data_IF_858657353955
#
_entry.id   IF_858657353955
#
_cell.length_a   1.000
_cell.length_b   1.000
_cell.length_c   1.000
_cell.angle_alpha   90.00
_cell.angle_beta   90.00
_cell.angle_gamma   90.00
#
_symmetry.space_group_name_H-M   'P 1'
#
loop_
_entity.id
_entity.type
_entity.pdbx_description
1 polymer ?
#
# COMPACT_ATOMS: atom_id res chain seq x y z
N UNK A 1 28.31 -16.15 11.67
CA UNK A 1 27.94 -15.26 11.29
C UNK A 1 26.46 -15.17 10.31
N UNK A 2 25.25 -14.54 10.67
CA UNK A 2 24.37 -14.39 10.24
C UNK A 2 24.21 -14.93 8.74
N UNK A 3 22.54 -16.33 8.17
CA UNK A 3 22.96 -17.04 7.72
C UNK A 3 23.48 -17.19 6.84
N UNK A 4 24.46 -18.52 7.79
CA UNK A 4 24.26 -19.97 7.91
C UNK A 4 25.63 -20.28 8.93
N UNK A 5 24.90 -19.70 10.23
CA UNK A 5 25.46 -19.26 10.97
C UNK A 5 24.22 -18.27 11.21
N UNK A 6 23.06 -18.42 10.80
CA UNK A 6 21.79 -17.95 10.26
C UNK A 6 20.85 -16.96 10.82
N UNK A 7 21.39 -16.61 12.03
CA UNK A 7 21.32 -15.24 12.53
C UNK A 7 22.17 -15.11 13.86
N UNK A 8 23.51 -14.69 13.53
CA UNK A 8 24.96 -14.37 14.42
C UNK A 8 24.55 -13.22 15.02
N UNK A 9 24.41 -12.89 16.35
CA UNK A 9 24.40 -11.39 16.73
C UNK A 9 23.30 -11.23 17.39
N UNK A 10 23.12 -9.79 18.35
CA UNK A 10 22.33 -9.48 19.88
C UNK A 10 21.10 -9.33 18.44
N UNK A 11 19.65 -9.65 19.38
CA UNK A 11 18.61 -9.75 18.37
C UNK A 11 17.78 -8.19 18.80
N UNK A 12 17.39 -7.23 17.88
CA UNK A 12 16.70 -6.58 18.22
C UNK A 12 15.32 -6.74 19.16
N UNK A 13 15.39 -7.10 20.38
CA UNK A 13 14.33 -7.92 21.24
C UNK A 13 12.83 -6.78 21.32
N UNK A 14 13.29 -5.60 21.41
CA UNK A 14 11.82 -4.88 21.47
C UNK A 14 11.37 -4.37 20.06
N UNK A 15 11.96 -4.62 18.58
CA UNK A 15 11.80 -5.28 17.67
C UNK A 15 10.91 -6.46 16.88
N UNK A 16 11.34 -7.34 17.97
CA UNK A 16 10.97 -8.81 17.95
C UNK A 16 9.38 -8.29 18.26
N UNK A 17 9.18 -8.11 19.70
CA UNK A 17 8.02 -7.65 20.27
C UNK A 17 7.24 -6.61 19.49
N UNK A 18 7.57 -5.58 19.08
CA UNK A 18 6.69 -4.79 18.30
C UNK A 18 6.19 -5.54 16.91
N UNK A 19 7.11 -6.43 15.95
CA UNK A 19 6.59 -6.89 15.16
C UNK A 19 5.65 -8.12 15.37
N UNK A 20 6.01 -9.14 16.23
CA UNK A 20 4.83 -10.24 17.53
C UNK A 20 3.38 -9.16 17.13
N UNK A 21 3.29 -8.21 17.81
CA UNK A 21 2.04 -7.39 18.21
C UNK A 21 1.54 -6.75 17.20
N UNK A 22 2.27 -6.14 16.39
CA UNK A 22 1.82 -5.77 14.87
C UNK A 22 1.24 -7.01 14.00
N UNK A 23 1.53 -8.66 14.02
CA UNK A 23 0.41 -9.54 13.58
C UNK A 23 -0.09 -9.73 14.84
N UNK A 24 -0.31 -9.44 15.85
CA UNK A 24 -1.67 -10.05 16.48
C UNK A 24 -2.57 -9.14 15.99
N UNK A 25 -2.29 -7.65 15.41
CA UNK A 25 -3.27 -6.39 15.57
C UNK A 25 -3.75 -6.93 14.08
N UNK A 26 -2.66 -7.22 13.31
CA UNK A 26 -3.22 -7.26 11.76
C UNK A 26 -4.14 -8.39 11.99
N UNK A 27 -4.02 -9.61 12.57
CA UNK A 27 -4.65 -10.56 12.53
C UNK A 27 -6.49 -10.52 13.03
N UNK A 28 -6.58 -9.67 14.03
CA UNK A 28 -7.77 -8.91 14.56
C UNK A 28 -8.22 -7.79 13.89
N UNK A 29 -8.06 -7.12 12.99
CA UNK A 29 -8.52 -6.46 12.39
C UNK A 29 -8.44 -6.00 10.64
N UNK A 30 -7.20 -6.72 10.39
CA UNK A 30 -6.76 -6.35 8.82
C UNK A 30 -7.91 -6.85 8.01
N UNK A 31 -8.84 -7.66 8.45
CA UNK A 31 -10.20 -8.02 7.72
C UNK A 31 -10.87 -6.43 7.35
N UNK A 32 -11.60 -6.36 8.73
CA UNK A 32 -12.40 -4.87 8.28
C UNK A 32 -11.64 -3.50 7.80
N UNK A 33 -10.14 -3.58 8.16
CA UNK A 33 -9.46 -2.55 7.61
C UNK A 33 -9.51 -2.55 5.98
N UNK A 34 -9.12 -3.79 5.60
CA UNK A 34 -9.12 -4.09 3.77
C UNK A 34 -10.70 -3.89 3.31
N UNK A 35 -11.43 -3.73 4.08
CA UNK A 35 -12.78 -3.78 3.34
C UNK A 35 -12.85 -1.88 3.31
N UNK A 36 -12.18 -1.37 4.61
CA UNK A 36 -12.49 0.20 5.02
C UNK A 36 -11.82 0.34 3.49
N UNK A 37 -10.48 0.33 3.37
CA UNK A 37 -9.19 0.76 2.27
C UNK A 37 -10.09 0.28 1.19
N UNK A 38 -10.57 -0.57 0.83
CA UNK A 38 -11.16 -1.15 -0.91
C UNK A 38 -11.98 0.20 -0.98
N UNK A 39 -13.04 0.47 0.04
CA UNK A 39 -13.93 1.63 0.01
C UNK A 39 -13.08 3.34 -0.51
N UNK A 40 -12.01 3.41 -0.01
CA UNK A 40 -11.55 4.64 -0.04
C UNK A 40 -10.60 4.21 -1.45
N UNK A 41 -9.99 3.65 -1.54
CA UNK A 41 -9.49 3.15 -3.23
C UNK A 41 -10.71 3.13 -4.21
N UNK A 42 -11.75 2.64 -3.84
CA UNK A 42 -12.67 2.77 -5.08
C UNK A 42 -13.46 4.29 -5.03
N UNK A 43 -13.72 4.66 -3.86
CA UNK A 43 -14.06 6.21 -3.64
C UNK A 43 -13.00 7.40 -4.98
N UNK A 44 -11.51 7.18 -4.62
CA UNK A 44 -10.77 8.00 -5.19
C UNK A 44 -10.43 7.52 -6.78
N UNK A 45 -10.99 6.34 -7.19
CA UNK A 45 -10.82 5.99 -8.51
C UNK A 45 -12.24 6.61 -9.18
N UNK A 46 -13.20 6.51 -8.45
CA UNK A 46 -14.53 7.11 -9.07
C UNK A 46 -14.29 8.62 -9.49
N UNK A 47 -13.71 8.99 -7.95
CA UNK A 47 -13.32 10.68 -8.20
C UNK A 47 -12.34 11.30 -9.44
N UNK A 48 -11.58 10.12 -10.12
CA UNK A 48 -10.91 10.62 -10.85
C UNK A 48 -11.25 9.91 -12.14
N UNK A 49 -12.53 9.21 -12.34
CA UNK A 49 -13.04 8.35 -13.47
C UNK A 49 -13.61 9.94 -14.48
N UNK A 50 -13.50 10.86 -14.57
CA UNK A 50 -13.72 12.14 -15.02
C UNK A 50 -12.28 12.41 -15.74
N UNK A 51 -11.74 12.48 -15.71
CA UNK A 51 -9.93 12.53 -16.24
C UNK A 51 -9.88 12.18 -17.23
N UNK A 52 -9.73 12.47 -18.61
CA UNK A 52 -10.03 12.35 -19.85
C UNK A 52 -8.25 11.35 -20.15
N UNK A 53 -7.84 10.08 -20.35
CA UNK A 53 -7.17 9.49 -21.09
C UNK A 53 -6.01 8.96 -19.24
N UNK A 54 -6.92 8.44 -18.20
CA UNK A 54 -6.44 7.69 -16.80
C UNK A 54 -6.70 6.58 -17.37
N UNK A 55 -5.53 5.59 -16.89
CA UNK A 55 -5.85 4.19 -17.25
C UNK A 55 -5.08 3.54 -15.89
N UNK A 56 -6.02 2.63 -15.25
CA UNK A 56 -5.24 2.09 -14.45
C UNK A 56 -4.50 0.47 -14.51
N UNK A 57 -3.25 0.64 -14.02
CA UNK A 57 -2.36 -0.54 -14.40
C UNK A 57 -2.57 -1.52 -13.45
N UNK A 58 -2.72 -2.87 -14.13
CA UNK A 58 -3.00 -3.84 -13.75
C UNK A 58 -4.57 -4.57 -12.94
N UNK A 59 -4.71 -5.50 -12.37
CA UNK A 59 -5.85 -6.36 -12.40
C UNK A 59 -6.62 -5.39 -11.27
N UNK A 60 -8.06 -5.16 -11.56
CA UNK A 60 -9.16 -4.59 -9.86
C UNK A 60 -9.58 -5.43 -9.39
N UNK A 61 -9.82 -6.78 -9.85
CA UNK A 61 -10.64 -7.90 -8.86
C UNK A 61 -9.32 -8.59 -8.29
N UNK A 62 -7.96 -8.77 -8.75
CA UNK A 62 -6.69 -9.43 -7.61
C UNK A 62 -6.16 -8.37 -7.30
N UNK A 63 -6.03 -7.75 -6.67
CA UNK A 63 -5.44 -6.85 -5.77
C UNK A 63 -5.24 -6.43 -4.61
N UNK A 64 -4.17 -5.80 -3.92
CA UNK A 64 -4.35 -5.61 -2.40
C UNK A 64 -4.91 -4.26 -2.48
N UNK A 65 -6.03 -4.23 -1.56
CA UNK A 65 -6.89 -3.21 -1.28
C UNK A 65 -6.03 -1.69 -0.93
N UNK A 66 -4.67 -1.37 -1.10
CA UNK A 66 -4.74 -0.44 -0.29
C UNK A 66 -3.58 0.39 -1.52
N UNK A 67 -3.83 -0.66 -2.44
CA UNK A 67 -3.35 -0.01 -4.44
C UNK A 67 -3.93 0.59 -5.24
N UNK A 68 -3.79 1.55 -5.57
CA UNK A 68 -4.21 2.45 -6.69
C UNK A 68 -2.83 2.81 -7.68
N UNK A 69 -3.00 2.29 -8.74
CA UNK A 69 -1.83 2.86 -9.57
C UNK A 69 -2.55 3.18 -10.69
N UNK A 70 -2.41 4.08 -11.56
CA UNK A 70 -2.77 5.23 -12.23
C UNK A 70 -1.47 5.80 -13.31
N UNK A 71 -1.50 5.49 -14.50
CA UNK A 71 -1.34 5.88 -15.49
C UNK A 71 -2.19 7.51 -16.36
N UNK A 72 -1.68 8.46 -16.58
CA UNK A 72 -2.54 9.97 -16.78
C UNK A 72 -1.37 10.12 -18.25
N UNK A 73 -2.00 10.07 -19.26
CA UNK A 73 -1.55 10.17 -20.63
C UNK A 73 -1.34 11.95 -20.11
N UNK A 74 -0.05 11.71 -21.29
CA UNK A 74 0.10 13.50 -21.78
C UNK A 74 0.72 14.32 -19.86
N UNK A 75 0.89 13.66 -19.30
CA UNK A 75 1.51 14.44 -17.80
C UNK A 75 2.43 13.62 -17.57
N UNK A 76 3.61 14.01 -16.79
CA UNK A 76 4.49 13.58 -16.33
C UNK A 76 4.31 13.09 -15.18
N UNK A 77 4.74 12.16 -14.57
CA UNK A 77 4.29 11.65 -13.22
C UNK A 77 5.02 12.22 -11.89
N UNK A 78 6.20 13.00 -11.91
CA UNK A 78 6.93 14.00 -10.72
C UNK A 78 6.14 15.01 -11.37
N UNK A 79 5.80 15.62 -12.30
CA UNK A 79 4.75 17.02 -11.78
C UNK A 79 3.94 16.99 -11.35
N UNK A 80 2.75 15.71 -11.40
CA UNK A 80 1.88 15.39 -10.70
C UNK A 80 2.15 15.63 -8.98
N UNK A 81 3.01 14.75 -8.69
CA UNK A 81 3.36 14.46 -7.85
C UNK A 81 3.78 16.04 -6.68
N UNK A 82 4.62 16.92 -7.19
CA UNK A 82 4.70 18.41 -7.08
C UNK A 82 3.68 19.18 -6.89
N UNK A 83 2.71 18.66 -7.95
CA UNK A 83 1.45 19.52 -7.32
C UNK A 83 0.56 19.43 -6.65
N UNK A 84 0.37 18.12 -5.79
CA UNK A 84 -0.28 17.60 -4.57
C UNK A 84 1.10 18.08 -3.85
N UNK A 85 0.30 19.29 -2.55
CA UNK A 85 1.12 19.29 -1.98
C UNK A 85 0.83 19.02 -0.33
N UNK A 86 1.89 18.76 1.01
CA UNK A 86 1.25 18.47 1.92
C UNK A 86 -0.15 18.96 2.72
#
# INVERSE_FOLDING_TARGET
GHERGLRSGTLPTHQIVGMGEAFRIAREEMASENEHIRRLRDRLLHGLSDIEAVEVNGDMERRVPHNLNLSFAYVEGESLIMAIKD
#
